data_IF_800992916068
#
_entry.id   IF_800992916068
#
_cell.length_a   1.000
_cell.length_b   1.000
_cell.length_c   1.000
_cell.angle_alpha   90.00
_cell.angle_beta   90.00
_cell.angle_gamma   90.00
#
_symmetry.space_group_name_H-M   'P 1'
#
loop_
_entity.id
_entity.type
_entity.pdbx_description
1 polymer ?
#
# COMPACT_ATOMS: atom_id res chain seq x y z
N UNK A 1 -24.56 9.10 14.44
CA UNK A 1 -23.42 8.86 14.53
C UNK A 1 -22.56 9.59 14.32
N UNK A 2 -21.96 10.34 14.95
CA UNK A 2 -20.62 11.56 15.02
C UNK A 2 -19.66 11.20 14.47
N UNK A 3 -18.92 11.24 13.14
CA UNK A 3 -17.98 11.30 12.82
C UNK A 3 -16.55 12.12 13.79
N UNK A 4 -15.84 11.23 14.38
CA UNK A 4 -14.57 12.14 15.50
C UNK A 4 -13.78 12.50 14.49
N UNK A 5 -13.45 13.73 15.26
CA UNK A 5 -12.20 14.87 14.52
C UNK A 5 -11.01 14.68 14.03
N UNK A 6 -11.01 14.55 12.78
CA UNK A 6 -9.65 13.67 11.90
C UNK A 6 -8.22 13.86 12.65
N UNK A 7 -7.40 13.15 13.61
CA UNK A 7 -6.16 13.66 13.76
C UNK A 7 -5.14 13.57 12.81
N UNK A 8 -4.81 14.70 12.24
CA UNK A 8 -3.94 15.18 11.15
C UNK A 8 -2.40 15.67 11.76
N UNK A 9 -2.13 14.28 11.94
CA UNK A 9 -0.56 14.71 11.83
C UNK A 9 -0.31 15.53 10.52
N UNK A 10 0.59 16.54 10.80
CA UNK A 10 0.62 17.96 9.82
C UNK A 10 2.01 16.77 9.15
N UNK A 11 1.43 15.94 8.09
CA UNK A 11 3.05 15.93 6.95
C UNK A 11 2.36 16.86 5.65
N UNK A 12 2.61 17.51 5.09
CA UNK A 12 2.61 18.22 3.58
C UNK A 12 2.00 16.75 2.89
N UNK A 13 1.00 17.44 2.36
CA UNK A 13 0.25 16.00 1.01
C UNK A 13 1.08 15.92 0.14
N UNK A 14 1.17 14.03 0.08
CA UNK A 14 2.54 13.15 -0.49
C UNK A 14 1.86 13.54 -1.89
N UNK A 15 1.56 14.42 -2.27
CA UNK A 15 0.99 14.82 -4.05
C UNK A 15 0.92 15.88 -3.78
N UNK A 16 2.25 16.24 -4.68
CA UNK A 16 2.30 17.71 -5.59
C UNK A 16 1.68 18.72 -5.69
N UNK A 17 1.09 17.93 -6.71
CA UNK A 17 -0.30 18.55 -7.92
C UNK A 17 -1.27 18.89 -6.98
N UNK A 18 -2.22 20.42 -7.01
CA UNK A 18 -3.45 20.49 -6.71
C UNK A 18 -4.33 19.25 -7.03
N UNK A 19 -4.20 19.55 -8.55
CA UNK A 19 -5.11 18.38 -9.23
C UNK A 19 -5.19 17.06 -8.79
N UNK A 20 -4.21 16.69 -8.65
CA UNK A 20 -4.40 15.55 -7.76
C UNK A 20 -4.35 15.42 -6.39
N UNK A 21 -4.07 16.02 -5.96
CA UNK A 21 -4.91 16.18 -4.02
C UNK A 21 -6.23 16.29 -4.10
N UNK A 22 -7.07 16.80 -5.24
CA UNK A 22 -8.40 17.10 -5.18
C UNK A 22 -8.95 15.91 -5.09
N UNK A 23 -8.21 14.81 -6.37
CA UNK A 23 -8.76 13.75 -6.71
C UNK A 23 -8.78 12.71 -5.81
N UNK A 24 -7.68 12.80 -4.53
CA UNK A 24 -7.27 11.51 -3.65
C UNK A 24 -8.52 11.18 -3.19
N UNK A 25 -8.84 11.99 -2.38
CA UNK A 25 -9.76 11.58 -1.28
C UNK A 25 -10.65 10.77 -2.21
N UNK A 26 -12.01 11.41 -3.21
CA UNK A 26 -12.88 10.74 -4.37
C UNK A 26 -12.43 9.35 -4.59
N UNK A 27 -11.49 9.15 -5.09
CA UNK A 27 -10.83 8.21 -6.01
C UNK A 27 -10.57 7.09 -4.71
N UNK A 28 -10.17 7.29 -3.58
CA UNK A 28 -9.83 6.15 -2.34
C UNK A 28 -11.19 5.82 -2.08
N UNK A 29 -12.29 6.54 -2.27
CA UNK A 29 -13.95 6.32 -2.05
C UNK A 29 -14.35 5.35 -2.55
N UNK A 30 -13.68 5.10 -4.03
CA UNK A 30 -14.39 4.35 -4.88
C UNK A 30 -14.04 3.26 -4.09
N UNK A 31 -12.59 2.90 -3.90
CA UNK A 31 -12.31 1.34 -3.15
C UNK A 31 -13.16 1.17 -2.51
N UNK A 32 -13.82 1.18 -1.54
CA UNK A 32 -14.37 1.02 -0.31
C UNK A 32 -15.83 1.21 -0.88
N UNK A 33 -16.33 2.07 -2.14
CA UNK A 33 -17.43 1.40 -2.57
C UNK A 33 -17.67 0.63 -2.67
N UNK A 34 -19.20 0.50 -2.98
CA UNK A 34 -20.11 -0.81 -3.28
C UNK A 34 -19.86 -1.39 -4.69
N UNK A 35 -18.84 -1.43 -5.07
CA UNK A 35 -18.26 -1.39 -6.72
C UNK A 35 -18.05 -3.04 -6.67
N UNK A 36 -18.54 -3.78 -7.29
CA UNK A 36 -18.19 -5.60 -7.19
C UNK A 36 -16.61 -5.66 -7.73
N UNK A 37 -16.14 -5.11 -8.74
CA UNK A 37 -15.04 -4.76 -9.92
C UNK A 37 -14.69 -3.62 -9.49
N UNK A 38 -13.28 -3.20 -8.99
CA UNK A 38 -12.57 -2.14 -9.15
C UNK A 38 -12.21 -1.71 -10.25
N UNK A 39 -12.46 -1.88 -11.13
CA UNK A 39 -12.01 -1.15 -12.75
C UNK A 39 -11.29 -0.19 -12.64
N UNK A 40 -11.38 0.66 -13.48
CA UNK A 40 -10.91 2.00 -14.04
C UNK A 40 -12.06 2.69 -14.18
N UNK A 41 -13.11 2.01 -14.85
CA UNK A 41 -14.20 2.02 -15.48
C UNK A 41 -15.20 2.77 -14.40
N UNK A 42 -15.61 1.43 -13.78
CA UNK A 42 -16.39 1.42 -12.85
C UNK A 42 -16.34 2.46 -11.68
N UNK A 43 -14.86 3.06 -11.08
CA UNK A 43 -14.62 4.02 -10.54
C UNK A 43 -15.19 5.19 -10.81
N UNK A 44 -14.36 5.29 -12.49
CA UNK A 44 -14.98 6.63 -13.45
C UNK A 44 -16.38 6.82 -12.87
N UNK A 45 -17.31 5.74 -13.56
CA UNK A 45 -18.57 6.04 -13.09
C UNK A 45 -19.29 5.99 -11.76
N UNK A 46 -18.37 6.37 -10.86
CA UNK A 46 -18.61 6.26 -9.49
C UNK A 46 -18.85 7.23 -8.76
N UNK A 47 -17.94 8.33 -9.85
CA UNK A 47 -17.25 9.50 -9.47
C UNK A 47 -18.19 10.41 -10.49
N UNK A 48 -18.98 9.58 -11.45
CA UNK A 48 -19.84 10.30 -12.17
C UNK A 48 -19.11 11.10 -13.45
N UNK A 49 -17.94 10.37 -13.98
CA UNK A 49 -16.80 10.52 -14.93
C UNK A 49 -17.35 9.96 -16.47
N UNK A 50 -17.30 10.51 -17.22
CA UNK A 50 -17.71 9.95 -18.65
C UNK A 50 -16.58 9.09 -18.93
N UNK A 51 -15.57 8.99 -18.75
CA UNK A 51 -14.42 8.57 -18.99
C UNK A 51 -13.74 8.09 -17.73
N UNK A 52 -12.89 6.75 -18.37
CA UNK A 52 -11.97 6.23 -17.53
C UNK A 52 -10.55 6.85 -17.21
N UNK A 53 -10.31 8.08 -18.05
CA UNK A 53 -9.06 9.03 -18.12
C UNK A 53 -8.28 9.83 -17.06
N UNK A 54 -9.28 10.01 -16.26
CA UNK A 54 -8.78 10.29 -15.00
C UNK A 54 -8.28 9.73 -14.06
N UNK A 55 -9.21 8.80 -14.00
CA UNK A 55 -8.70 7.57 -12.76
C UNK A 55 -7.61 6.40 -13.33
N UNK A 56 -7.31 6.56 -14.56
CA UNK A 56 -6.12 6.04 -14.97
C UNK A 56 -4.80 6.70 -15.36
N UNK A 57 -4.74 8.25 -15.32
CA UNK A 57 -4.55 9.35 -15.38
C UNK A 57 -3.20 9.35 -14.41
N UNK A 58 -4.35 9.45 -13.11
CA UNK A 58 -4.25 9.19 -11.42
C UNK A 58 -2.76 8.43 -11.23
N UNK A 59 -3.45 7.20 -11.82
CA UNK A 59 -2.64 5.54 -11.33
C UNK A 59 -1.35 5.72 -12.24
N UNK A 60 -1.15 6.27 -13.51
CA UNK A 60 -0.27 6.43 -14.00
C UNK A 60 0.83 7.05 -14.05
N UNK A 61 0.58 8.61 -13.96
CA UNK A 61 1.15 9.52 -13.71
C UNK A 61 1.44 10.82 -12.38
N UNK A 62 0.65 10.14 -11.33
CA UNK A 62 0.49 11.06 -10.43
C UNK A 62 1.98 10.51 -9.37
N UNK A 63 3.06 11.08 -9.30
CA UNK A 63 4.12 11.28 -8.71
C UNK A 63 3.41 11.72 -7.27
N UNK A 64 3.46 10.81 -6.05
CA UNK A 64 3.80 10.68 -4.81
C UNK A 64 5.02 10.66 -4.33
N UNK A 65 5.26 10.82 -2.91
CA UNK A 65 6.08 9.83 -2.01
C UNK A 65 5.55 8.92 -1.49
N UNK A 66 6.16 7.38 -2.82
CA UNK A 66 4.98 6.03 -1.89
C UNK A 66 5.19 5.85 -0.44
N UNK A 67 6.32 6.20 0.40
CA UNK A 67 6.29 6.27 1.89
C UNK A 67 5.24 7.01 2.30
N UNK A 68 5.28 8.32 1.88
CA UNK A 68 4.17 9.16 2.30
C UNK A 68 2.57 9.19 1.87
N UNK A 69 2.41 8.60 0.78
CA UNK A 69 1.08 7.75 0.28
C UNK A 69 0.69 6.97 1.38
N UNK A 70 0.98 5.97 1.86
CA UNK A 70 0.92 5.61 3.66
C UNK A 70 1.48 6.22 4.80
N UNK A 71 0.35 6.88 4.72
CA UNK A 71 0.59 7.33 6.06
C UNK A 71 1.33 6.82 7.34
N UNK A 72 1.88 7.14 7.72
CA UNK A 72 2.06 6.03 9.12
C UNK A 72 0.83 5.81 9.87
N UNK A 73 0.70 4.41 10.04
CA UNK A 73 -1.29 3.95 10.52
C UNK A 73 -0.91 4.11 11.86
N UNK A 74 0.46 3.92 12.37
CA UNK A 74 1.12 3.95 14.10
C UNK A 74 0.33 4.61 15.01
N UNK A 75 -0.08 5.64 14.37
CA UNK A 75 -0.64 6.91 15.92
C UNK A 75 -2.14 6.14 15.51
N UNK A 76 -2.68 5.76 14.81
CA UNK A 76 -4.46 5.69 14.67
C UNK A 76 -4.35 4.30 15.40
N UNK A 77 -3.30 3.26 15.06
CA UNK A 77 -3.27 2.15 16.15
C UNK A 77 -3.06 2.14 17.41
N UNK A 78 -2.06 2.80 17.74
CA UNK A 78 -2.09 3.39 19.26
C UNK A 78 -3.34 3.68 19.84
N UNK A 79 -3.59 4.82 19.13
CA UNK A 79 -5.31 5.63 19.43
C UNK A 79 -6.19 4.82 19.89
N UNK A 80 -6.36 3.30 18.87
CA UNK A 80 -7.68 2.80 18.63
C UNK A 80 -7.77 1.96 18.68
N UNK A 81 -6.75 0.81 18.50
CA UNK A 81 -6.85 -0.54 18.39
C UNK A 81 -5.89 -1.16 19.55
N UNK A 82 -4.91 -0.14 20.36
CA UNK A 82 -3.50 -0.96 21.04
C UNK A 82 -4.38 -1.44 21.74
N UNK A 83 -4.05 -2.85 22.41
CA UNK A 83 -4.51 -3.91 23.40
C UNK A 83 -2.58 -4.30 23.87
N UNK A 84 -2.56 -4.53 24.97
CA UNK A 84 -1.19 -5.21 25.70
C UNK A 84 -1.40 -6.68 25.62
N UNK A 85 -2.35 -7.71 25.12
CA UNK A 85 -2.14 -8.59 24.62
C UNK A 85 -2.36 -8.82 23.11
N UNK A 86 -2.16 -7.69 21.96
CA UNK A 86 -1.70 -7.74 20.77
C UNK A 86 -0.90 -8.39 20.37
N UNK A 87 -1.20 -9.06 19.39
CA UNK A 87 0.40 -9.78 18.68
C UNK A 87 0.66 -9.17 16.97
N UNK A 88 1.85 -9.49 16.92
CA UNK A 88 2.30 -8.94 15.74
C UNK A 88 2.82 -9.86 15.05
N UNK A 89 2.13 -9.97 13.83
CA UNK A 89 2.19 -10.51 12.30
C UNK A 89 2.85 -10.21 11.87
N UNK A 90 3.96 -11.27 10.98
CA UNK A 90 4.79 -10.72 9.54
C UNK A 90 4.37 -12.21 8.91
N UNK A 91 3.51 -11.58 7.89
CA UNK A 91 2.88 -11.99 6.48
C UNK A 91 3.29 -11.95 5.33
N UNK A 92 3.40 -12.93 4.43
CA UNK A 92 3.90 -12.16 2.70
C UNK A 92 3.12 -12.49 2.07
N UNK A 93 2.03 -11.36 0.69
CA UNK A 93 1.53 -11.99 -0.27
C UNK A 93 2.15 -11.80 -0.71
N UNK A 94 1.41 -13.01 -1.87
CA UNK A 94 1.91 -12.64 -3.67
C UNK A 94 1.25 -11.83 -4.12
N UNK A 95 1.28 -10.96 -5.17
CA UNK A 95 0.30 -10.07 -6.35
C UNK A 95 0.78 -10.65 -7.70
N UNK A 96 0.25 -11.76 -8.20
CA UNK A 96 0.12 -12.04 -9.46
C UNK A 96 0.12 -11.12 -10.61
N UNK A 97 1.02 -11.15 -11.49
CA UNK A 97 1.82 -10.43 -12.47
C UNK A 97 1.77 -11.27 -14.22
N UNK A 98 1.37 -10.56 -15.24
CA UNK A 98 1.65 -10.73 -16.64
C UNK A 98 2.41 -10.23 -17.29
N UNK A 99 3.22 -9.27 -16.82
CA UNK A 99 4.04 -8.40 -17.41
C UNK A 99 5.51 -8.84 -16.65
N UNK A 100 7.05 -7.99 -17.01
CA UNK A 100 7.82 -7.82 -15.81
C UNK A 100 8.45 -6.50 -15.70
N UNK A 101 7.24 -5.08 -15.88
CA UNK A 101 7.47 -3.96 -15.79
C UNK A 101 7.36 -3.23 -14.26
N UNK A 102 6.68 -4.29 -13.47
CA UNK A 102 6.53 -3.72 -12.16
C UNK A 102 7.66 -4.14 -11.41
N UNK A 103 8.51 -3.11 -10.59
CA UNK A 103 9.34 -3.43 -9.41
C UNK A 103 9.63 -4.78 -8.78
N UNK A 104 10.15 -5.34 -8.69
CA UNK A 104 10.53 -6.57 -7.90
C UNK A 104 9.34 -7.88 -8.59
N UNK A 105 8.89 -7.81 -9.69
CA UNK A 105 8.38 -8.81 -9.95
C UNK A 105 9.52 -9.75 -10.64
N UNK A 106 9.08 -11.09 -10.74
CA UNK A 106 9.96 -12.21 -10.75
C UNK A 106 8.86 -13.64 -10.29
N UNK A 107 9.57 -15.03 -11.16
CA UNK A 107 8.80 -15.77 -10.65
C UNK A 107 9.60 -16.13 -9.21
N UNK A 108 8.67 -16.20 -8.30
CA UNK A 108 8.74 -16.41 -6.63
C UNK A 108 7.99 -17.33 -6.38
N UNK A 109 8.00 -18.41 -5.37
CA UNK A 109 6.81 -18.84 -4.36
C UNK A 109 5.73 -17.83 -3.95
N UNK A 110 4.57 -18.60 -4.46
CA UNK A 110 3.90 -17.25 -4.07
C UNK A 110 2.62 -17.94 -3.13
N UNK A 111 2.99 -17.66 -1.66
CA UNK A 111 2.09 -18.21 -0.68
C UNK A 111 0.46 -18.25 -1.08
N UNK A 112 0.01 -16.78 -1.77
CA UNK A 112 -1.07 -16.98 -1.88
C UNK A 112 -1.61 -17.39 -3.24
N UNK A 113 -1.15 -18.02 -4.07
CA UNK A 113 -1.21 -18.74 -5.05
C UNK A 113 -0.87 -20.41 -4.67
N UNK A 114 0.05 -20.63 -4.05
CA UNK A 114 0.16 -21.82 -3.50
C UNK A 114 1.67 -22.53 -4.36
N UNK A 115 2.25 -21.53 -5.26
CA UNK A 115 3.07 -22.08 -6.62
C UNK A 115 4.20 -21.06 -7.08
N UNK A 116 5.17 -21.55 -7.47
CA UNK A 116 6.11 -20.72 -8.38
C UNK A 116 5.38 -20.08 -9.62
N UNK A 117 5.11 -18.65 -9.09
CA UNK A 117 4.42 -18.23 -10.45
C UNK A 117 5.22 -16.44 -10.44
N UNK A 118 4.55 -15.80 -12.06
CA UNK A 118 5.60 -14.62 -12.27
C UNK A 118 4.90 -13.37 -11.08
N UNK A 119 5.53 -12.85 -10.04
CA UNK A 119 4.37 -12.01 -9.07
C UNK A 119 5.25 -11.22 -8.42
N UNK A 120 5.37 -10.43 -7.36
CA UNK A 120 5.34 -9.56 -6.87
C UNK A 120 5.32 -10.40 -5.03
N UNK A 121 6.15 -10.19 -4.39
CA UNK A 121 5.77 -10.26 -2.86
C UNK A 121 6.08 -9.31 -1.99
N UNK A 122 5.07 -9.01 -1.47
CA UNK A 122 4.70 -7.69 -0.45
C UNK A 122 4.79 -8.71 0.92
N UNK A 123 6.26 -8.05 1.70
CA UNK A 123 5.96 -8.45 3.25
C UNK A 123 4.94 -7.65 3.93
N UNK A 124 4.15 -8.07 4.95
CA UNK A 124 3.42 -7.09 6.25
C UNK A 124 4.13 -7.24 7.26
N UNK A 125 3.81 -6.14 7.95
CA UNK A 125 4.02 -6.21 9.86
C UNK A 125 2.43 -5.59 10.15
N UNK A 126 1.47 -6.59 10.66
CA UNK A 126 0.64 -6.35 10.76
C UNK A 126 0.27 -6.14 12.48
N UNK A 127 -0.52 -5.94 13.49
CA UNK A 127 -1.19 -5.70 14.62
C UNK A 127 -2.56 -6.42 14.91
N UNK A 128 -3.07 -7.45 15.64
CA UNK A 128 -3.85 -8.29 15.72
C UNK A 128 -4.33 -8.36 17.39
N UNK A 129 -5.61 -7.76 17.85
CA UNK A 129 -5.74 -7.65 18.90
C UNK A 129 -6.70 -7.82 19.46
N UNK A 130 -7.50 -7.53 21.11
CA UNK A 130 -9.14 -7.78 20.70
C UNK A 130 -10.22 -6.49 20.03
N UNK A 131 -9.24 -5.37 20.23
CA UNK A 131 -10.00 -4.34 19.12
C UNK A 131 -10.02 -4.13 17.76
N UNK A 132 -9.33 -5.28 17.08
CA UNK A 132 -9.27 -5.28 15.66
C UNK A 132 -8.34 -5.92 15.16
N UNK A 133 -7.23 -5.58 14.05
CA UNK A 133 -6.23 -5.87 13.18
C UNK A 133 -6.16 -4.03 12.49
N UNK A 134 -4.84 -3.98 12.14
CA UNK A 134 -4.02 -3.27 11.26
C UNK A 134 -2.72 -3.59 11.04
N UNK A 135 -2.39 -3.28 9.45
CA UNK A 135 -1.30 -3.20 9.05
C UNK A 135 -0.27 -2.00 9.59
N UNK A 136 0.43 -2.46 9.92
CA UNK A 136 1.13 -1.17 10.29
C UNK A 136 2.56 -1.12 9.73
N UNK A 137 3.42 -1.87 8.64
CA UNK A 137 4.33 -1.43 8.27
C UNK A 137 3.84 -2.44 6.63
N UNK A 138 4.79 -1.95 5.43
CA UNK A 138 4.32 -3.00 4.36
C UNK A 138 6.64 -2.94 3.85
N UNK A 139 6.74 -3.70 3.05
CA UNK A 139 8.13 -3.60 2.45
C UNK A 139 7.47 -4.67 0.93
N UNK A 140 8.38 -4.39 -0.18
CA UNK A 140 8.68 -5.52 -1.06
C UNK A 140 9.98 -6.24 -1.02
N UNK A 141 9.04 -7.40 -1.21
CA UNK A 141 10.63 -8.40 -1.44
C UNK A 141 11.09 -7.82 -2.61
N UNK A 142 12.42 -7.88 -2.63
CA UNK A 142 13.17 -7.60 -3.95
C UNK A 142 14.05 -9.27 -4.45
N UNK A 143 13.68 -9.70 -4.89
CA UNK A 143 14.39 -10.65 -6.10
C UNK A 143 16.30 -10.13 -5.89
N UNK A 144 16.92 -11.09 -6.23
CA UNK A 144 18.48 -10.81 -6.47
C UNK A 144 18.48 -10.37 -7.92
N UNK A 145 17.87 -10.77 -9.13
CA UNK A 145 18.07 -9.60 -9.80
C UNK A 145 17.76 -8.60 -9.95
N UNK A 146 16.69 -8.20 -8.93
CA UNK A 146 16.10 -6.58 -8.96
C UNK A 146 16.74 -6.03 -8.30
N UNK A 147 17.22 -6.68 -7.05
CA UNK A 147 18.29 -6.22 -5.67
C UNK A 147 19.63 -5.61 -6.84
N UNK A 148 20.64 -6.49 -7.83
CA UNK A 148 21.65 -6.09 -8.29
C UNK A 148 21.72 -4.98 -9.20
N UNK A 149 20.07 -4.61 -9.49
CA UNK A 149 20.45 -3.93 -10.81
C UNK A 149 19.96 -2.62 -10.73
N UNK A 150 21.07 -1.67 -10.16
CA UNK A 150 20.80 0.08 -9.66
C UNK A 150 20.38 0.46 -10.67
N UNK A 151 20.14 0.85 -11.91
CA UNK A 151 19.10 1.58 -12.74
C UNK A 151 17.27 0.36 -12.21
N UNK A 152 16.99 -0.20 -11.35
CA UNK A 152 15.74 -0.69 -10.97
C UNK A 152 15.24 -0.39 -10.02
N UNK A 153 16.46 0.10 -8.83
CA UNK A 153 16.20 0.97 -7.43
C UNK A 153 15.65 2.08 -7.47
N UNK A 154 14.43 2.32 -7.68
CA UNK A 154 13.72 3.55 -7.50
C UNK A 154 14.28 4.12 -6.02
N UNK A 155 14.29 5.44 -5.99
CA UNK A 155 14.23 5.77 -4.32
C UNK A 155 12.77 5.97 -4.15
N UNK A 156 12.97 5.52 -3.00
CA UNK A 156 11.18 5.84 -2.44
C UNK A 156 10.39 4.77 -2.29
N UNK A 157 10.56 3.41 -2.65
CA UNK A 157 10.04 2.20 -2.42
C UNK A 157 10.72 1.78 -0.94
N UNK A 158 10.36 1.26 0.14
CA UNK A 158 10.59 0.38 1.09
C UNK A 158 11.49 -0.48 0.22
N UNK A 159 12.70 -0.62 -0.03
CA UNK A 159 13.31 -1.64 -0.46
C UNK A 159 13.97 -2.78 0.56
N UNK A 160 13.20 -3.82 0.89
CA UNK A 160 13.98 -4.74 1.34
C UNK A 160 14.88 -5.33 0.33
N UNK A 161 16.37 -4.99 0.30
CA UNK A 161 17.37 -5.33 -0.66
C UNK A 161 17.92 -6.66 0.52
N UNK A 162 18.35 -7.32 -0.17
CA UNK A 162 18.86 -8.61 0.57
C UNK A 162 20.05 -8.50 2.15
N UNK A 163 19.31 -9.53 2.99
CA UNK A 163 19.45 -9.18 4.63
C UNK A 163 18.18 -8.61 5.02
N UNK A 164 17.29 -8.63 4.92
CA UNK A 164 16.07 -8.40 5.91
C UNK A 164 15.24 -7.48 5.42
N UNK A 165 13.71 -7.53 5.38
CA UNK A 165 12.98 -6.48 5.21
C UNK A 165 13.27 -5.94 6.50
N UNK A 166 13.55 -4.71 7.29
CA UNK A 166 13.40 -4.00 8.17
C UNK A 166 11.66 -3.72 7.92
N UNK A 167 11.51 -4.26 8.60
CA UNK A 167 9.67 -3.75 9.29
C UNK A 167 10.18 -2.81 10.47
N UNK A 168 9.39 -1.61 10.80
CA UNK A 168 9.62 -0.75 11.68
C UNK A 168 9.01 -1.36 12.91
N UNK A 169 9.09 -2.16 14.19
CA UNK A 169 8.89 -2.53 14.99
C UNK A 169 8.86 -1.39 16.13
N UNK A 170 7.78 -0.22 16.45
CA UNK A 170 8.36 0.15 17.58
C UNK A 170 7.93 -0.72 18.72
N UNK A 171 8.67 -1.41 19.99
CA UNK A 171 8.20 -1.62 21.13
C UNK A 171 7.92 -1.45 21.79
N UNK A 172 6.91 0.03 21.98
CA UNK A 172 6.43 0.72 22.64
C UNK A 172 4.56 0.52 21.92
N UNK A 173 4.40 -0.21 20.86
CA UNK A 173 3.02 -0.08 21.10
C UNK A 173 2.45 -1.25 22.25
#
# INVERSE_FOLDING_TARGET
MRVGKQHRARSGSPWRRPEVRARVGPDLATWLGPVERRTGWQRAEQMGEATPDGVQRRQRTARGDAAAVGDDPRPYVVEHLADPAAVLIVDEIGFLKNGTKSGGVARQDSGTAGRIENCQLGVLLADAGAHGHACLDRALSLPTVWAADAGQRRPGAPLGGGRGATLRADPGL
#
